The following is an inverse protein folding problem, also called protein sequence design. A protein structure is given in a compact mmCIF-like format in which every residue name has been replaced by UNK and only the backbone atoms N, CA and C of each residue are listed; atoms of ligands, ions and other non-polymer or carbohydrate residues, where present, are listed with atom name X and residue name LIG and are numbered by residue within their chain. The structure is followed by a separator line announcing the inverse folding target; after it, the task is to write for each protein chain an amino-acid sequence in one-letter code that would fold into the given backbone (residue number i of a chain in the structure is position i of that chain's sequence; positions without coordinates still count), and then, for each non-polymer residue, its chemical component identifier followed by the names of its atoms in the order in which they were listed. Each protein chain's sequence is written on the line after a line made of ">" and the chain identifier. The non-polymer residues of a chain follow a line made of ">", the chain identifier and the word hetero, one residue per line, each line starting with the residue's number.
data_IF_738418538835
#
_entry.id   IF_738418538835
#
_cell.length_a   1.000
_cell.length_b   1.000
_cell.length_c   1.000
_cell.angle_alpha   90.00
_cell.angle_beta   90.00
_cell.angle_gamma   90.00
#
_symmetry.space_group_name_H-M   'P 1'
#
loop_
_entity.id
_entity.type
_entity.pdbx_description
1 polymer ?
#
# COMPACT_ATOMS: atom_id res chain seq x y z
N UNK A 1 -18.76 25.62 -21.80
CA UNK A 1 -19.21 24.41 -22.92
C UNK A 1 -20.13 23.17 -22.78
N UNK A 2 -21.23 22.84 -22.91
CA UNK A 2 -21.28 21.45 -22.48
C UNK A 2 -21.41 20.61 -23.83
N UNK A 3 -21.66 19.26 -23.17
CA UNK A 3 -22.00 17.83 -24.29
C UNK A 3 -20.64 16.89 -23.93
N UNK A 4 -20.63 15.58 -24.44
CA UNK A 4 -21.87 15.04 -24.66
C UNK A 4 -21.41 13.39 -23.64
N UNK A 5 -22.81 12.58 -24.14
CA UNK A 5 -23.09 11.57 -23.42
C UNK A 5 -22.73 9.99 -24.08
N UNK A 6 -22.32 9.31 -23.14
CA UNK A 6 -22.93 7.55 -23.90
C UNK A 6 -22.07 6.42 -24.26
N UNK A 7 -22.55 5.08 -24.10
CA UNK A 7 -22.13 3.76 -24.46
C UNK A 7 -21.06 3.06 -23.55
N UNK A 8 -21.40 2.03 -22.46
CA UNK A 8 -22.43 0.88 -22.85
C UNK A 8 -22.11 -0.16 -22.88
N UNK A 9 -22.13 -1.10 -22.21
CA UNK A 9 -22.60 -2.38 -22.19
C UNK A 9 -22.08 -3.31 -20.93
N UNK A 10 -23.41 -3.68 -20.74
CA UNK A 10 -23.50 -4.48 -19.57
C UNK A 10 -23.22 -6.48 -19.67
N UNK A 11 -22.81 -7.40 -18.35
CA UNK A 11 -22.60 -8.58 -18.17
C UNK A 11 -22.52 -9.22 -19.52
N UNK A 12 -22.08 -10.73 -19.30
CA UNK A 12 -22.76 -11.65 -17.81
C UNK A 12 -22.14 -12.59 -17.03
N UNK A 13 -22.59 -12.77 -15.71
CA UNK A 13 -22.48 -13.52 -14.85
C UNK A 13 -23.47 -14.81 -15.67
N UNK A 14 -23.20 -16.22 -15.18
CA UNK A 14 -23.73 -17.62 -15.36
C UNK A 14 -23.42 -18.49 -14.94
N UNK A 15 -23.53 -19.15 -13.52
CA UNK A 15 -23.46 -20.14 -13.17
C UNK A 15 -25.04 -20.83 -13.61
N UNK A 16 -24.61 -22.60 -14.22
CA UNK A 16 -25.41 -23.06 -14.42
C UNK A 16 -24.89 -24.92 -14.91
N UNK A 17 -25.81 -25.72 -13.85
CA UNK A 17 -25.72 -26.90 -13.79
C UNK A 17 -26.64 -27.25 -14.60
N UNK A 18 -25.97 -29.16 -15.11
CA UNK A 18 -27.19 -29.93 -15.51
C UNK A 18 -26.79 -30.66 -16.89
N UNK A 19 -27.09 -31.75 -17.50
CA UNK A 19 -27.46 -32.50 -18.18
C UNK A 19 -26.62 -33.78 -17.97
N UNK A 20 -27.12 -35.15 -17.74
CA UNK A 20 -26.82 -36.74 -18.22
C UNK A 20 -27.74 -37.06 -18.89
N UNK A 21 -26.53 -37.60 -20.01
CA UNK A 21 -26.98 -38.50 -20.67
C UNK A 21 -26.40 -40.37 -20.92
N UNK A 22 -26.79 -41.52 -21.02
CA UNK A 22 -26.69 -42.91 -20.11
C UNK A 22 -26.59 -43.47 -21.68
N UNK A 23 -25.51 -44.22 -22.02
CA UNK A 23 -25.41 -45.77 -22.58
C UNK A 23 -24.19 -46.40 -22.59
N UNK A 24 -24.47 -47.41 -22.54
CA UNK A 24 -23.38 -48.78 -22.81
C UNK A 24 -22.53 -49.25 -21.98
N UNK A 25 -23.05 -50.57 -21.40
CA UNK A 25 -22.82 -52.22 -21.02
C UNK A 25 -21.55 -51.98 -21.24
N UNK A 26 -20.50 -53.05 -20.07
CA UNK A 26 -19.55 -53.66 -20.41
C UNK A 26 -18.84 -54.15 -19.19
N UNK A 27 -18.97 -55.35 -18.42
CA UNK A 27 -18.29 -55.75 -17.25
C UNK A 27 -16.60 -55.74 -17.19
N UNK A 28 -16.46 -55.40 -16.29
CA UNK A 28 -15.09 -56.75 -15.18
C UNK A 28 -14.86 -55.78 -13.92
N UNK A 29 -14.48 -56.23 -12.94
CA UNK A 29 -13.89 -56.43 -11.44
C UNK A 29 -13.24 -55.29 -11.49
N UNK A 30 -13.11 -54.09 -10.81
CA UNK A 30 -12.04 -53.67 -9.76
C UNK A 30 -12.01 -52.76 -8.63
N UNK A 31 -11.92 -52.88 -7.62
CA UNK A 31 -12.30 -51.79 -6.39
C UNK A 31 -11.26 -51.02 -6.61
N UNK A 32 -11.24 -49.89 -7.18
CA UNK A 32 -10.62 -48.96 -7.42
C UNK A 32 -10.79 -48.16 -6.64
N UNK A 33 -10.32 -47.94 -5.21
CA UNK A 33 -10.24 -46.80 -4.06
C UNK A 33 -9.49 -45.65 -4.79
N UNK A 34 -10.73 -44.82 -5.38
CA UNK A 34 -10.28 -43.10 -5.88
C UNK A 34 -9.69 -42.31 -4.94
N UNK A 35 -8.84 -42.27 -4.29
CA UNK A 35 -8.51 -40.69 -3.31
C UNK A 35 -8.37 -39.94 -4.49
N UNK A 36 -9.55 -39.18 -4.04
CA UNK A 36 -9.63 -37.26 -4.11
C UNK A 36 -8.43 -36.72 -3.33
N UNK A 37 -7.48 -36.80 -4.26
CA UNK A 37 -6.28 -36.15 -3.54
C UNK A 37 -6.69 -34.32 -3.63
N UNK A 38 -7.68 -33.96 -2.81
CA UNK A 38 -8.26 -32.28 -2.99
C UNK A 38 -6.78 -31.52 -2.17
N UNK A 39 -6.16 -31.08 -3.35
CA UNK A 39 -4.68 -30.29 -3.38
C UNK A 39 -5.46 -29.01 -2.78
N UNK A 40 -5.58 -28.74 -1.23
CA UNK A 40 -5.85 -27.28 -0.53
C UNK A 40 -4.37 -26.72 -1.04
N UNK A 41 -4.49 -25.84 -1.59
CA UNK A 41 -3.22 -25.05 -1.95
C UNK A 41 -3.68 -23.89 -0.63
N UNK A 42 -2.87 -23.98 0.30
CA UNK A 42 -2.89 -22.83 1.41
C UNK A 42 -1.80 -21.87 0.90
N UNK A 43 -2.87 -20.87 0.55
CA UNK A 43 -2.04 -19.14 -0.23
C UNK A 43 -1.31 -18.87 1.21
N UNK A 44 -0.48 -19.26 0.89
CA UNK A 44 1.13 -18.82 1.68
C UNK A 44 0.93 -17.09 1.37
N UNK A 45 1.00 -16.02 2.12
CA UNK A 45 1.29 -14.58 1.60
C UNK A 45 2.97 -15.08 1.05
N UNK A 46 3.05 -14.10 -0.11
CA UNK A 46 3.75 -13.58 -0.32
C UNK A 46 4.51 -12.57 0.25
N UNK A 47 5.97 -12.72 0.00
CA UNK A 47 6.92 -11.40 1.06
C UNK A 47 6.56 -9.85 0.61
N UNK A 48 6.14 -9.63 -0.91
CA UNK A 48 5.48 -8.17 -1.00
C UNK A 48 3.83 -8.18 -0.75
N UNK A 49 3.43 -8.98 -0.56
CA UNK A 49 1.77 -8.86 -0.36
C UNK A 49 2.06 -8.37 2.01
N UNK A 50 2.97 -9.66 2.04
CA UNK A 50 3.46 -8.82 3.78
C UNK A 50 4.15 -7.02 3.83
N UNK A 51 4.58 -6.89 2.92
CA UNK A 51 5.39 -5.64 3.13
C UNK A 51 4.17 -4.57 2.46
N UNK A 52 3.42 -4.87 1.75
CA UNK A 52 2.04 -3.84 1.61
C UNK A 52 1.42 -3.75 2.88
N UNK A 53 0.77 -5.06 3.05
CA UNK A 53 -0.07 -5.11 4.51
C UNK A 53 0.25 -4.42 5.69
N UNK A 54 1.05 -4.18 5.68
CA UNK A 54 2.07 -3.59 6.87
C UNK A 54 2.68 -2.29 6.99
N UNK A 55 2.26 -1.81 5.17
CA UNK A 55 2.43 -0.52 5.37
C UNK A 55 0.94 0.34 4.71
N UNK A 56 -0.10 -0.76 4.86
CA UNK A 56 -1.59 -0.51 5.13
C UNK A 56 -2.09 0.09 6.02
N UNK A 57 -1.74 -1.13 7.01
CA UNK A 57 -1.95 -1.31 8.48
C UNK A 57 -1.40 0.37 9.42
N UNK A 58 0.25 0.29 8.99
CA UNK A 58 0.71 1.32 9.82
C UNK A 58 -0.13 2.36 9.29
N UNK A 59 -0.49 2.92 7.88
CA UNK A 59 -1.00 4.55 7.25
C UNK A 59 -2.56 4.12 8.12
N UNK A 60 -3.53 3.44 8.01
CA UNK A 60 -4.21 3.28 8.87
C UNK A 60 -4.45 3.68 10.02
N UNK A 61 -3.59 2.99 10.77
CA UNK A 61 -3.46 3.41 12.43
C UNK A 61 -3.04 4.58 12.38
N UNK A 62 -1.85 5.23 12.02
CA UNK A 62 -1.24 6.91 11.83
C UNK A 62 -2.51 8.21 11.91
N UNK A 63 -3.13 7.37 11.04
CA UNK A 63 -4.49 8.55 10.98
C UNK A 63 -5.35 8.22 12.14
N UNK A 64 -5.30 7.39 13.02
CA UNK A 64 -5.99 7.22 14.46
C UNK A 64 -5.44 7.75 15.50
N UNK A 65 -4.33 7.41 15.27
CA UNK A 65 -2.98 7.69 16.31
C UNK A 65 -3.36 9.66 16.10
N UNK A 66 -3.37 10.20 14.90
CA UNK A 66 -3.16 11.39 15.14
C UNK A 66 -4.16 12.28 15.51
N UNK A 67 -5.36 11.54 15.39
CA UNK A 67 -6.77 11.95 15.56
C UNK A 67 -7.07 11.86 16.86
N UNK A 68 -5.98 10.84 18.02
CA UNK A 68 -5.70 10.63 19.43
C UNK A 68 -6.65 9.49 19.72
N UNK A 69 -6.57 8.39 19.15
CA UNK A 69 -7.04 6.96 19.37
C UNK A 69 -6.07 6.31 20.08
N UNK A 70 -6.84 6.08 21.18
CA UNK A 70 -6.18 4.88 21.95
C UNK A 70 -6.29 3.41 21.92
N UNK A 71 -5.07 2.70 20.98
CA UNK A 71 -4.78 1.75 20.56
C UNK A 71 -4.57 0.64 21.74
N UNK A 72 -5.74 -0.95 21.92
CA UNK A 72 -5.71 -1.61 22.80
C UNK A 72 -4.73 -2.74 22.20
N UNK A 73 -4.46 -3.12 21.08
CA UNK A 73 -3.56 -3.81 20.63
C UNK A 73 -2.11 -3.93 21.13
N UNK A 74 -1.07 -5.45 21.41
CA UNK A 74 0.31 -4.82 21.88
C UNK A 74 0.67 -4.20 20.87
N UNK A 75 0.77 -4.62 18.96
CA UNK A 75 1.22 -4.08 18.36
C UNK A 75 0.64 -2.55 18.22
N UNK A 76 -0.10 -2.13 18.20
CA UNK A 76 -0.44 -0.77 18.37
C UNK A 76 0.05 0.49 19.45
N UNK A 77 -0.09 -0.59 20.51
CA UNK A 77 0.54 0.63 21.98
C UNK A 77 1.87 0.44 21.57
N UNK A 78 2.95 -0.31 20.96
CA UNK A 78 3.94 -0.45 20.65
C UNK A 78 4.22 0.67 19.70
N UNK A 79 3.85 0.43 18.06
CA UNK A 79 3.92 1.29 17.50
C UNK A 79 3.74 2.84 17.75
N UNK A 80 2.42 3.15 18.57
CA UNK A 80 1.71 4.48 18.71
C UNK A 80 1.91 4.91 20.49
N UNK A 81 2.37 4.20 20.78
CA UNK A 81 2.78 4.78 22.72
C UNK A 81 1.80 4.83 23.25
N UNK A 82 0.49 5.59 22.52
CA UNK A 82 -0.78 6.02 23.36
C UNK A 82 -0.56 7.42 23.83
N UNK A 83 0.55 7.79 23.74
CA UNK A 83 0.81 9.44 24.28
C UNK A 83 0.41 10.21 23.49
N UNK A 84 -0.94 11.08 24.81
CA UNK A 84 -1.67 12.12 24.39
C UNK A 84 -2.81 11.78 23.26
N UNK A 85 -3.68 10.37 23.66
CA UNK A 85 -4.44 9.65 23.06
C UNK A 85 -5.81 9.73 23.88
N UNK A 86 -7.08 10.39 23.33
CA UNK A 86 -8.37 10.94 24.20
C UNK A 86 -9.42 9.90 24.52
N UNK A 87 -9.26 8.62 23.57
CA UNK A 87 -10.30 7.78 23.57
C UNK A 87 -10.08 6.98 22.30
N UNK A 88 -11.67 6.18 22.39
CA UNK A 88 -11.81 5.48 21.16
C UNK A 88 -12.48 5.69 19.85
N UNK A 89 -13.23 7.31 20.07
CA UNK A 89 -14.19 7.86 19.65
C UNK A 89 -13.19 9.18 19.01
N UNK A 90 -12.59 9.44 17.81
CA UNK A 90 -11.78 10.23 17.46
C UNK A 90 -12.54 10.67 16.21
N UNK A 91 -12.41 11.99 15.81
CA UNK A 91 -12.24 12.66 14.05
C UNK A 91 -11.70 12.54 13.58
N UNK A 92 -11.29 12.42 12.23
CA UNK A 92 -10.12 12.26 11.59
C UNK A 92 -9.94 13.30 10.74
N UNK A 93 -9.00 13.61 10.48
CA UNK A 93 -8.72 15.02 9.60
C UNK A 93 -9.39 14.72 8.25
N UNK A 94 -9.92 16.35 7.51
CA UNK A 94 -10.34 16.40 6.27
C UNK A 94 -10.04 15.18 5.76
N UNK A 95 -10.40 13.90 4.39
CA UNK A 95 -10.03 13.57 3.77
C UNK A 95 -9.49 11.90 4.43
N UNK A 96 -9.46 11.95 5.85
CA UNK A 96 -8.81 10.67 6.54
C UNK A 96 -9.87 9.87 6.35
N UNK A 97 -11.41 9.91 6.00
CA UNK A 97 -11.80 9.32 6.54
C UNK A 97 -12.02 8.04 4.84
N UNK A 98 -11.91 9.04 4.05
CA UNK A 98 -12.50 8.78 2.22
C UNK A 98 -10.23 7.98 2.21
N UNK A 99 -9.78 8.14 2.58
CA UNK A 99 -8.75 7.59 2.43
C UNK A 99 -8.57 5.95 3.59
N UNK A 100 -8.65 6.27 4.99
CA UNK A 100 -9.15 5.07 5.71
C UNK A 100 -10.18 4.06 4.61
N UNK A 101 -10.96 4.40 3.99
CA UNK A 101 -12.20 3.57 3.33
C UNK A 101 -11.06 3.28 1.97
N UNK A 102 -9.85 3.62 1.46
CA UNK A 102 -9.16 3.40 0.42
C UNK A 102 -8.28 2.39 0.97
N UNK A 103 -7.41 2.86 1.91
CA UNK A 103 -6.74 1.43 2.48
C UNK A 103 -7.69 0.22 2.71
N UNK A 104 -8.76 0.33 3.54
CA UNK A 104 -9.79 -0.68 3.59
C UNK A 104 -9.44 -1.20 2.97
N UNK A 105 -9.54 -0.81 1.52
CA UNK A 105 -10.15 -1.46 0.15
C UNK A 105 -8.93 -2.30 -0.03
N UNK A 106 -7.71 -1.63 -0.13
CA UNK A 106 -6.47 -2.42 -0.51
C UNK A 106 -6.32 -3.42 0.53
N UNK A 107 -6.79 -3.61 1.57
CA UNK A 107 -6.46 -4.50 2.93
C UNK A 107 -7.26 -5.72 2.72
N UNK A 108 -8.19 -5.61 1.96
CA UNK A 108 -8.90 -6.52 1.29
C UNK A 108 -8.79 -7.25 0.58
N UNK A 109 -8.39 -6.88 -0.57
CA UNK A 109 -8.22 -7.12 -2.02
C UNK A 109 -6.63 -7.58 -1.75
N UNK A 110 -6.08 -7.89 -0.78
CA UNK A 110 -4.25 -8.07 -0.41
C UNK A 110 -4.80 -9.85 0.37
N UNK A 111 -6.13 -9.55 1.36
CA UNK A 111 -6.39 -10.52 2.44
C UNK A 111 -5.12 -10.21 3.80
N UNK A 112 -5.57 -9.14 3.90
CA UNK A 112 -4.19 -8.64 4.85
C UNK A 112 -4.30 -8.77 6.31
N UNK A 113 -3.49 -9.79 6.85
CA UNK A 113 -4.05 -10.27 8.23
C UNK A 113 -2.56 -10.00 9.34
N UNK A 114 -2.64 -8.74 9.02
CA UNK A 114 -1.33 -8.39 10.14
C UNK A 114 -1.35 -8.59 11.54
N UNK A 115 -0.10 -9.50 12.60
CA UNK A 115 -0.23 -9.72 13.57
C UNK A 115 -0.51 -8.63 14.72
N UNK A 116 -1.42 -8.64 14.89
CA UNK A 116 -1.78 -7.28 16.20
C UNK A 116 -1.34 -7.65 17.69
N UNK A 117 -0.71 -9.11 17.82
CA UNK A 117 -0.15 -9.30 18.86
C UNK A 117 1.40 -9.48 19.16
N UNK A 118 2.11 -8.78 17.93
CA UNK A 118 3.07 -8.62 17.92
C UNK A 118 3.35 -7.53 18.83
N UNK A 119 5.22 -6.84 18.80
CA UNK A 119 5.15 -5.79 19.45
C UNK A 119 6.02 -4.78 18.50
N UNK A 120 6.07 -5.57 16.92
CA UNK A 120 6.77 -5.09 15.88
C UNK A 120 6.45 -5.11 15.07
N UNK A 121 6.44 -4.20 13.91
CA UNK A 121 5.92 -4.09 12.63
C UNK A 121 7.26 -4.62 11.31
N UNK A 122 6.98 -4.81 10.47
CA UNK A 122 8.26 -5.18 9.71
C UNK A 122 7.63 -4.47 8.41
N UNK A 123 8.41 -2.99 8.81
CA UNK A 123 8.23 -1.91 8.20
C UNK A 123 9.24 -1.06 7.88
N UNK A 124 9.95 -0.63 6.61
CA UNK A 124 11.09 0.36 6.87
C UNK A 124 10.99 1.54 6.80
N UNK A 125 11.86 2.73 7.53
CA UNK A 125 11.71 3.81 7.84
C UNK A 125 10.58 4.38 9.01
N UNK A 126 9.75 3.76 9.70
CA UNK A 126 8.75 3.86 10.31
C UNK A 126 8.60 5.24 11.23
N UNK A 127 10.31 5.63 12.04
CA UNK A 127 10.65 6.85 12.35
C UNK A 127 10.55 8.04 11.30
N UNK A 128 10.78 7.72 10.30
CA UNK A 128 10.47 9.00 9.19
C UNK A 128 8.74 9.14 8.78
N UNK A 129 8.55 8.08 8.86
CA UNK A 129 6.52 7.84 8.38
C UNK A 129 5.53 8.74 9.65
N UNK A 130 6.20 8.34 10.88
CA UNK A 130 5.45 8.68 11.89
C UNK A 130 5.57 10.30 11.72
N UNK A 131 7.08 11.28 11.51
CA UNK A 131 7.28 12.12 11.29
C UNK A 131 6.28 13.51 10.23
N UNK A 132 5.99 12.41 9.31
CA UNK A 132 5.79 13.17 7.79
C UNK A 132 4.15 14.20 8.34
N UNK A 133 4.09 15.27 7.81
CA UNK A 133 3.07 15.89 8.09
C UNK A 133 1.38 15.76 7.30
N UNK A 134 1.64 14.91 6.61
CA UNK A 134 0.46 14.07 5.68
C UNK A 134 0.42 12.41 5.48
N UNK A 135 0.18 11.97 6.47
CA UNK A 135 -0.08 10.03 5.93
C UNK A 135 -0.23 9.36 4.46
N UNK A 136 1.04 9.10 3.97
CA UNK A 136 1.09 8.17 3.10
C UNK A 136 0.73 6.45 3.14
N UNK A 137 0.35 6.08 2.39
CA UNK A 137 0.53 4.62 2.06
C UNK A 137 0.95 4.16 0.65
N UNK A 138 1.41 2.74 0.61
CA UNK A 138 1.74 2.70 -0.86
C UNK A 138 1.12 2.20 -2.06
N UNK A 139 1.35 2.88 -2.95
CA UNK A 139 0.45 2.66 -4.25
C UNK A 139 0.56 1.04 -4.67
N UNK A 140 -0.59 0.45 -5.61
CA UNK A 140 -0.32 -0.90 -6.71
C UNK A 140 0.49 -0.28 -7.60
N UNK A 141 0.80 0.82 -8.03
CA UNK A 141 1.69 1.03 -9.02
C UNK A 141 2.68 1.99 -8.72
N UNK A 142 3.92 1.31 -9.13
CA UNK A 142 5.44 1.92 -8.51
C UNK A 142 5.95 2.45 -10.23
N UNK A 143 6.36 3.53 -10.52
CA UNK A 143 7.35 4.43 -10.95
C UNK A 143 8.80 4.58 -10.50
N UNK A 144 9.86 4.63 -11.19
CA UNK A 144 11.37 5.36 -10.68
C UNK A 144 12.01 6.15 -11.59
N UNK A 145 12.96 6.82 -11.00
CA UNK A 145 13.50 7.22 -11.72
C UNK A 145 15.27 6.34 -11.09
N UNK A 146 16.07 5.66 -11.95
CA UNK A 146 16.92 5.30 -11.56
C UNK A 146 18.18 5.48 -11.61
N UNK A 147 19.48 6.06 -11.29
CA UNK A 147 20.44 6.22 -11.34
C UNK A 147 20.11 7.73 -11.33
N UNK A 148 19.43 8.71 -10.56
CA UNK A 148 19.66 9.95 -9.99
C UNK A 148 21.02 10.71 -10.73
N UNK A 149 20.83 11.24 -12.14
CA UNK A 149 21.94 12.16 -12.42
C UNK A 149 22.22 13.56 -11.83
N UNK A 150 21.05 14.85 -11.60
CA UNK A 150 20.88 15.96 -11.18
C UNK A 150 20.94 16.27 -9.97
N UNK A 151 20.94 17.43 -9.24
CA UNK A 151 22.02 17.69 -8.21
C UNK A 151 20.84 17.37 -6.54
N UNK A 152 21.81 17.65 -5.45
CA UNK A 152 20.75 17.40 -4.42
C UNK A 152 19.20 17.95 -4.18
N UNK A 153 18.08 17.07 -3.87
CA UNK A 153 16.92 17.48 -3.69
C UNK A 153 16.80 17.31 -2.31
N UNK A 154 16.04 18.68 -1.54
CA UNK A 154 15.37 18.03 0.04
C UNK A 154 14.12 17.57 -0.27
N UNK A 155 13.86 16.58 0.41
CA UNK A 155 12.55 15.79 1.00
C UNK A 155 12.32 15.76 2.13
N UNK A 156 11.38 16.47 2.34
CA UNK A 156 10.32 17.30 3.75
C UNK A 156 9.45 16.27 4.18
N UNK A 157 9.05 16.64 5.47
CA UNK A 157 7.81 15.82 6.01
C UNK A 157 6.56 16.43 5.79
N UNK A 158 6.83 17.69 5.05
CA UNK A 158 5.29 17.89 4.48
C UNK A 158 5.55 18.94 3.33
N UNK A 159 4.54 18.56 2.23
CA UNK A 159 4.37 19.56 1.56
C UNK A 159 4.00 21.19 1.46
N UNK A 160 5.25 21.84 1.94
CA UNK A 160 5.39 23.29 1.95
C UNK A 160 6.90 23.99 2.33
N UNK A 161 7.40 24.87 1.83
CA UNK A 161 8.58 25.25 1.42
C UNK A 161 9.56 25.65 3.11
N UNK A 162 8.67 25.54 4.12
CA UNK A 162 8.97 25.41 5.49
C UNK A 162 9.27 24.45 5.90
N UNK A 163 8.56 23.08 5.44
CA UNK A 163 8.64 21.79 6.34
C UNK A 163 10.12 21.41 6.72
N UNK A 164 9.96 20.68 7.45
CA UNK A 164 11.60 20.18 8.33
C UNK A 164 12.35 19.09 6.94
N UNK A 165 13.69 19.24 7.24
CA UNK A 165 13.81 18.61 5.66
C UNK A 165 14.31 16.79 6.93
N UNK A 166 13.68 16.03 6.15
CA UNK A 166 13.73 14.66 6.43
C UNK A 166 14.94 13.70 5.89
N UNK A 167 14.96 14.12 4.50
CA UNK A 167 15.94 13.55 3.85
C UNK A 167 16.80 14.10 2.96
N UNK A 168 17.34 14.30 1.99
CA UNK A 168 18.04 14.61 0.93
C UNK A 168 18.61 13.59 -0.19
N UNK A 169 17.70 13.71 -1.53
CA UNK A 169 18.21 12.74 -2.71
C UNK A 169 20.17 13.13 -3.22
N UNK A 170 20.24 12.34 -3.33
CA UNK A 170 21.90 12.24 -3.79
C UNK A 170 22.63 11.80 -5.31
N UNK A 171 23.22 12.40 -6.20
CA UNK A 171 23.47 11.37 -7.45
C UNK A 171 23.86 10.57 -6.86
N UNK A 172 23.33 9.45 -7.96
CA UNK A 172 23.53 7.89 -7.41
C UNK A 172 22.26 7.55 -7.10
N UNK A 173 21.23 8.00 -6.14
CA UNK A 173 20.48 6.98 -5.66
C UNK A 173 19.17 6.64 -6.96
N UNK A 174 18.28 6.07 -6.16
CA UNK A 174 16.76 5.82 -6.91
C UNK A 174 16.01 6.55 -6.39
N UNK A 175 14.84 7.00 -7.21
CA UNK A 175 13.99 8.00 -6.42
C UNK A 175 12.35 7.25 -6.83
N UNK A 176 12.14 6.60 -6.36
CA UNK A 176 10.74 5.93 -6.66
C UNK A 176 9.46 6.37 -6.02
N UNK A 177 8.18 6.52 -6.85
CA UNK A 177 6.97 7.18 -6.56
C UNK A 177 6.10 5.39 -6.83
N UNK A 178 5.66 5.38 -5.70
CA UNK A 178 5.33 4.15 -4.92
C UNK A 178 4.40 4.43 -3.81
N UNK A 179 3.67 5.89 -3.51
CA UNK A 179 2.76 6.18 -2.37
C UNK A 179 2.17 7.00 -3.08
N UNK A 180 0.83 6.48 -2.25
CA UNK A 180 -0.39 7.67 -2.80
C UNK A 180 -1.13 8.34 -0.75
N UNK A 181 -1.01 9.42 -0.94
CA UNK A 181 -1.79 10.27 0.11
C UNK A 181 -2.92 10.69 -0.23
N UNK A 182 -4.28 10.89 1.33
CA UNK A 182 -5.69 11.38 1.04
C UNK A 182 -5.72 12.61 0.29
N UNK A 183 -4.66 13.10 0.09
CA UNK A 183 -4.47 14.92 -0.77
C UNK A 183 -3.57 14.79 -0.69
N UNK A 184 -3.28 15.39 -2.35
CA UNK A 184 -2.27 15.55 -3.33
C UNK A 184 -1.98 16.96 -3.07
N UNK A 185 -0.77 17.99 -3.01
CA UNK A 185 -1.14 18.89 -3.68
C UNK A 185 -0.56 20.00 -4.57
N UNK A 186 -1.03 20.14 -5.51
CA UNK A 186 -0.48 20.60 -6.86
C UNK A 186 1.03 21.40 -6.52
N UNK A 187 1.40 20.88 -7.32
CA UNK A 187 3.23 21.17 -7.53
C UNK A 187 4.36 20.11 -6.81
N UNK A 188 3.63 19.09 -5.79
CA UNK A 188 4.47 18.53 -5.09
C UNK A 188 4.37 16.94 -5.55
N UNK A 189 5.38 16.06 -5.18
CA UNK A 189 5.67 14.80 -5.32
C UNK A 189 6.45 14.19 -3.67
N UNK A 190 5.44 13.52 -3.62
CA UNK A 190 5.98 12.32 -2.59
C UNK A 190 6.72 11.06 -3.26
N UNK A 191 8.26 10.83 -2.77
CA UNK A 191 9.57 9.63 -3.40
C UNK A 191 9.82 9.47 -2.15
N UNK A 192 10.28 8.30 -2.21
CA UNK A 192 11.28 7.26 -1.71
C UNK A 192 12.79 7.40 -2.25
N UNK A 193 13.41 6.73 -1.37
CA UNK A 193 14.77 7.17 -2.19
C UNK A 193 15.31 5.60 -1.48
N UNK A 194 15.84 5.17 -2.50
CA UNK A 194 16.64 3.75 -2.61
C UNK A 194 17.70 3.59 -2.99
N UNK A 195 18.76 2.70 -2.30
CA UNK A 195 20.25 2.81 -2.74
C UNK A 195 20.18 1.41 -2.40
N UNK A 196 20.99 0.72 -3.39
CA UNK A 196 21.05 -1.14 -3.53
C UNK A 196 19.73 -1.39 -2.97
N UNK A 197 18.63 -1.18 -3.45
CA UNK A 197 17.11 -1.69 -3.00
C UNK A 197 16.82 -1.65 -1.34
N UNK A 198 17.70 -0.63 -0.98
CA UNK A 198 17.10 -0.76 -0.04
C UNK A 198 16.34 0.96 0.27
N UNK A 199 15.38 1.07 0.78
CA UNK A 199 14.93 2.29 1.07
C UNK A 199 15.32 2.96 1.87
N UNK A 200 16.49 4.23 2.15
CA UNK A 200 16.94 4.98 2.57
C UNK A 200 16.71 5.94 3.11
N UNK A 201 15.30 6.58 2.77
CA UNK A 201 14.67 7.85 2.86
C UNK A 201 13.33 8.27 1.82
N UNK A 202 12.48 8.93 2.73
CA UNK A 202 11.15 9.26 1.97
C UNK A 202 11.02 10.74 1.95
N UNK A 203 9.76 11.77 1.54
CA UNK A 203 9.60 12.58 2.05
C UNK A 203 8.92 13.46 0.73
N UNK A 204 8.28 15.09 0.55
CA UNK A 204 7.56 15.60 -0.29
C UNK A 204 8.80 16.55 -0.47
N UNK A 205 8.67 16.93 -2.19
CA UNK A 205 9.31 17.84 -2.92
C UNK A 205 8.71 18.97 -3.71
N UNK A 206 9.17 19.65 -4.48
CA UNK A 206 8.62 20.20 -5.20
C UNK A 206 9.48 20.38 -6.12
N UNK A 207 10.60 20.22 -6.20
CA UNK A 207 12.02 19.85 -7.15
C UNK A 207 11.54 18.81 -8.55
N UNK A 208 11.44 20.04 -9.42
CA UNK A 208 11.61 19.90 -11.25
C UNK A 208 12.20 18.50 -11.56
N UNK A 209 11.79 17.26 -11.87
CA UNK A 209 12.39 15.70 -11.95
C UNK A 209 11.83 15.21 -12.83
N UNK A 210 12.78 14.82 -13.94
CA UNK A 210 12.80 15.02 -15.06
C UNK A 210 13.37 13.44 -15.79
N UNK A 211 13.28 12.53 -16.80
CA UNK A 211 13.44 11.48 -17.13
C UNK A 211 15.00 11.45 -17.43
N UNK A 212 15.30 12.69 -18.09
CA UNK A 212 16.60 13.32 -18.89
C UNK A 212 17.85 13.05 -17.63
N UNK A 213 16.96 13.40 -16.48
CA UNK A 213 18.44 13.17 -14.88
C UNK A 213 18.17 11.73 -14.59
N UNK A 214 17.69 10.76 -14.93
CA UNK A 214 17.83 9.54 -15.01
C UNK A 214 18.67 8.64 -15.64
N UNK A 215 19.30 7.28 -15.11
CA UNK A 215 20.27 6.75 -15.55
C UNK A 215 19.21 5.83 -16.43
N UNK A 216 18.11 5.29 -15.77
CA UNK A 216 16.90 4.85 -16.48
C UNK A 216 15.66 5.18 -15.92
N UNK A 217 14.71 4.62 -16.63
CA UNK A 217 12.93 4.82 -15.70
C UNK A 217 12.79 3.35 -15.52
N UNK A 218 11.85 3.12 -14.77
CA UNK A 218 11.15 2.10 -14.22
C UNK A 218 9.70 2.63 -14.02
N UNK A 219 8.77 1.61 -14.44
CA UNK A 219 7.40 1.38 -14.55
C UNK A 219 6.66 0.05 -15.04
#
# INVERSE_FOLDING_TARGET
>A
MPGLFAGGDEMPDCGGAGGLEHFGKGGQTMKTLSAAILFALAATPTLAQEEHCNDYWFARNQLFDRAGYCFSSPLGKAIFDNTGCIGKQVTLEPGGAEFVAFIKSMEADLGCNVDTNATWLDLPNIGMRMRLEVVVARSEFASGCLGWRGGPIELRVGPRYGAEVLGVVRPGDDLIWEYEAAQWPDGWSFISVHKDAQEIGMGWTNAYIDETFCTTTAG
#
